data_IF_659964207654
#
_entry.id   IF_659964207654
#
_cell.length_a   1.000
_cell.length_b   1.000
_cell.length_c   1.000
_cell.angle_alpha   90.00
_cell.angle_beta   90.00
_cell.angle_gamma   90.00
#
_symmetry.space_group_name_H-M   'P 1'
#
loop_
_entity.id
_entity.type
_entity.pdbx_description
1 polymer ?
#
# COMPACT_ATOMS: atom_id res chain seq x y z
N UNK A 1 -7.85 3.23 -4.96
CA UNK A 1 -6.33 2.62 -5.49
C UNK A 1 -5.97 2.15 -4.59
N UNK A 2 -5.32 0.68 -5.01
CA UNK A 2 -4.85 0.23 -4.43
C UNK A 2 -3.28 -0.31 -4.69
N UNK A 3 -2.42 -0.18 -3.54
CA UNK A 3 -1.09 -0.26 -4.19
C UNK A 3 -0.05 -1.15 -3.35
N UNK A 4 0.22 -2.37 -4.25
CA UNK A 4 1.48 -3.41 -3.43
C UNK A 4 2.69 -3.68 -4.15
N UNK A 5 3.66 -4.28 -3.43
CA UNK A 5 4.84 -4.75 -4.52
C UNK A 5 4.54 -6.07 -5.53
N UNK A 6 3.73 -6.53 -4.91
CA UNK A 6 2.96 -8.00 -5.56
C UNK A 6 2.35 -7.55 -6.32
N UNK A 7 2.37 -7.57 -7.96
CA UNK A 7 1.64 -6.98 -8.57
C UNK A 7 0.35 -7.90 -9.23
N UNK A 8 0.71 -9.56 -8.61
CA UNK A 8 -0.47 -10.78 -9.19
C UNK A 8 -1.18 -10.45 -8.32
N UNK A 9 -0.98 -10.69 -7.37
CA UNK A 9 -2.31 -10.85 -5.97
C UNK A 9 -2.97 -9.69 -5.52
N UNK A 10 -2.48 -8.06 -5.93
CA UNK A 10 -2.76 -6.96 -5.95
C UNK A 10 -3.89 -6.37 -7.35
N UNK A 11 -3.28 -7.15 -8.43
CA UNK A 11 -4.00 -6.69 -9.94
C UNK A 11 -5.23 -7.75 -9.74
N UNK A 12 -5.24 -9.10 -8.93
CA UNK A 12 -6.73 -9.96 -8.41
C UNK A 12 -7.54 -9.33 -7.46
N UNK A 13 -7.44 -8.69 -6.94
CA UNK A 13 -7.87 -7.81 -5.40
C UNK A 13 -8.36 -7.03 -6.21
N UNK A 14 -8.04 -5.91 -6.80
CA UNK A 14 -8.67 -4.92 -7.54
C UNK A 14 -9.67 -5.32 -8.48
N UNK A 15 -9.45 -6.45 -8.95
CA UNK A 15 -10.55 -7.49 -9.81
C UNK A 15 -11.83 -7.59 -9.23
N UNK A 16 -11.19 -7.72 -7.96
CA UNK A 16 -12.23 -8.74 -7.32
C UNK A 16 -13.66 -7.61 -6.64
N UNK A 17 -13.05 -6.41 -6.49
CA UNK A 17 -13.57 -5.18 -6.01
C UNK A 17 -14.24 -4.11 -6.63
N UNK A 18 -14.09 -4.81 -8.25
CA UNK A 18 -15.00 -3.83 -9.01
C UNK A 18 -14.48 -2.75 -10.07
N UNK A 19 -15.28 -1.39 -10.69
CA UNK A 19 -14.31 -0.70 -11.98
C UNK A 19 -14.08 0.46 -10.71
N UNK A 20 -14.34 0.42 -9.91
CA UNK A 20 -13.88 1.82 -9.30
C UNK A 20 -12.68 1.63 -8.20
N UNK A 21 -11.93 0.65 -8.65
CA UNK A 21 -10.72 0.26 -7.38
C UNK A 21 -9.93 0.17 -8.94
N UNK A 22 -8.47 0.41 -9.12
CA UNK A 22 -7.48 0.22 -9.42
C UNK A 22 -6.22 0.03 -8.78
N UNK A 23 -5.55 -0.40 -9.55
CA UNK A 23 -3.96 -1.11 -9.08
C UNK A 23 -2.78 -0.33 -9.79
N UNK A 24 -1.92 -0.02 -8.69
CA UNK A 24 -0.52 0.40 -9.36
C UNK A 24 0.66 0.09 -8.46
N UNK A 25 2.01 -0.41 -8.96
CA UNK A 25 2.83 -1.23 -7.95
C UNK A 25 3.21 0.40 -7.05
N UNK A 26 3.99 -0.29 -5.85
CA UNK A 26 4.10 0.54 -4.72
C UNK A 26 5.60 -0.32 -4.08
N UNK A 27 6.48 -0.10 -3.81
CA UNK A 27 7.47 -0.23 -2.88
C UNK A 27 7.51 0.83 -2.52
N UNK A 28 7.31 0.51 -0.66
CA UNK A 28 7.19 1.54 0.16
C UNK A 28 8.18 1.80 1.07
N UNK A 29 9.33 1.01 0.37
CA UNK A 29 10.82 1.38 0.89
C UNK A 29 11.26 2.36 -0.10
N UNK A 30 10.91 2.91 -1.35
CA UNK A 30 11.62 3.74 -1.92
C UNK A 30 10.67 5.19 -2.25
N UNK A 31 11.25 5.89 -2.19
CA UNK A 31 10.35 6.69 -1.98
C UNK A 31 10.15 7.80 -3.47
N UNK A 32 10.94 6.84 -4.36
CA UNK A 32 10.68 7.46 -5.84
C UNK A 32 8.91 6.81 -6.28
N UNK A 33 9.39 5.41 -5.78
CA UNK A 33 8.43 5.30 -6.30
C UNK A 33 6.79 5.78 -5.19
N UNK A 34 6.89 6.64 -4.10
CA UNK A 34 5.59 7.53 -3.31
C UNK A 34 5.98 8.77 -4.55
N UNK A 35 6.65 9.21 -4.76
CA UNK A 35 7.15 10.48 -5.78
C UNK A 35 6.04 10.63 -6.98
N UNK A 36 5.77 9.14 -7.92
CA UNK A 36 5.72 8.96 -8.77
C UNK A 36 3.96 8.19 -8.90
N UNK A 37 3.70 7.80 -7.52
CA UNK A 37 1.95 7.24 -7.18
C UNK A 37 1.12 9.03 -6.95
N UNK A 38 1.77 9.72 -5.92
CA UNK A 38 1.13 10.98 -5.48
C UNK A 38 1.67 12.07 -6.96
N UNK A 39 2.12 11.99 -7.56
CA UNK A 39 1.75 12.74 -8.92
C UNK A 39 0.64 12.22 -9.73
N UNK A 40 0.68 10.71 -9.90
CA UNK A 40 -0.33 10.00 -10.65
C UNK A 40 -1.90 10.49 -9.45
N UNK A 41 -1.65 10.07 -8.48
CA UNK A 41 -3.10 10.45 -7.45
C UNK A 41 -3.71 12.28 -7.77
N UNK A 42 -2.40 13.15 -7.87
CA UNK A 42 -3.12 14.32 -8.02
C UNK A 42 -3.89 14.85 -9.29
N UNK A 43 -2.90 14.27 -10.48
CA UNK A 43 -3.29 14.92 -11.70
C UNK A 43 -4.19 13.70 -12.26
N UNK A 44 -4.52 12.48 -11.27
CA UNK A 44 -6.09 11.86 -12.03
C UNK A 44 -7.56 12.22 -11.09
N UNK A 45 -6.86 12.41 -9.86
CA UNK A 45 -8.35 12.71 -8.53
C UNK A 45 -8.01 13.94 -8.23
N UNK A 46 -6.72 14.56 -8.46
CA UNK A 46 -6.90 16.28 -7.57
C UNK A 46 -5.62 16.57 -6.40
N UNK A 47 -6.74 15.25 -5.31
CA UNK A 47 -5.80 15.42 -4.10
C UNK A 47 -6.20 13.33 -3.68
N UNK A 48 -5.23 13.39 -2.48
CA UNK A 48 -5.20 12.16 -1.45
C UNK A 48 -6.37 12.59 -0.43
N UNK A 49 -6.80 11.94 -0.28
CA UNK A 49 -7.92 12.44 0.96
C UNK A 49 -7.49 11.47 2.39
N UNK A 50 -7.28 10.30 1.99
CA UNK A 50 -6.85 9.10 2.79
C UNK A 50 -5.96 8.42 2.64
N UNK A 51 -5.21 7.89 3.60
CA UNK A 51 -3.71 7.14 3.14
C UNK A 51 -4.41 5.86 3.77
N UNK A 52 -3.83 4.88 4.05
CA UNK A 52 -4.00 3.60 4.87
C UNK A 52 -2.52 2.96 4.34
N UNK A 53 -1.62 2.47 5.30
CA UNK A 53 -0.25 2.24 4.62
C UNK A 53 -0.41 0.97 6.08
N UNK A 54 -0.42 -0.20 5.35
CA UNK A 54 -0.28 -1.07 5.68
C UNK A 54 0.78 -2.51 5.71
N UNK A 55 2.22 -1.44 4.53
CA UNK A 55 2.84 -2.59 4.15
C UNK A 55 4.43 -3.18 5.13
N UNK A 56 3.96 -3.00 6.36
CA UNK A 56 5.61 -3.04 7.61
C UNK A 56 5.49 -4.35 7.56
N UNK A 57 6.23 -5.04 7.69
CA UNK A 57 7.12 -6.39 8.14
C UNK A 57 7.20 -6.09 9.30
N UNK A 58 6.90 -6.55 10.03
CA UNK A 58 7.41 -6.99 11.97
C UNK A 58 8.90 -7.75 11.67
N UNK A 59 9.69 -6.96 11.98
CA UNK A 59 11.08 -7.58 12.14
C UNK A 59 11.25 -8.49 13.32
N UNK A 60 12.24 -9.72 12.45
CA UNK A 60 11.66 -11.48 13.21
C UNK A 60 11.61 -11.15 14.99
N UNK A 61 10.53 -10.77 15.44
CA UNK A 61 10.24 -11.14 16.87
C UNK A 61 9.16 -12.43 17.30
N UNK A 62 10.03 -13.11 17.04
CA UNK A 62 9.75 -14.60 18.01
C UNK A 62 8.93 -13.89 19.37
N UNK A 63 7.54 -13.77 19.17
CA UNK A 63 6.79 -13.34 19.93
C UNK A 63 5.92 -14.46 20.42
N UNK A 64 5.82 -14.71 21.45
CA UNK A 64 4.86 -16.45 21.84
C UNK A 64 3.32 -15.46 22.16
N UNK A 65 3.01 -14.60 21.25
CA UNK A 65 1.59 -13.88 21.47
C UNK A 65 1.99 -12.70 20.57
N UNK A 66 0.40 -11.75 20.77
CA UNK A 66 0.30 -10.98 19.86
C UNK A 66 1.29 -9.64 19.86
N UNK A 67 2.05 -9.23 18.75
CA UNK A 67 2.50 -7.91 19.02
C UNK A 67 2.08 -6.87 19.39
N UNK A 68 2.41 -5.85 19.80
CA UNK A 68 2.18 -5.08 20.27
C UNK A 68 2.75 -3.75 20.13
N UNK A 69 2.53 -3.17 18.57
CA UNK A 69 3.24 -1.82 17.73
C UNK A 69 3.76 -1.14 18.89
N UNK A 70 2.38 -0.05 19.82
CA UNK A 70 2.56 0.53 20.50
C UNK A 70 3.99 1.20 21.66
N UNK A 71 4.03 -0.32 22.60
CA UNK A 71 4.58 -0.19 23.29
C UNK A 71 6.83 -0.66 22.92
N UNK A 72 7.26 -0.09 22.25
CA UNK A 72 8.59 -0.28 21.94
C UNK A 72 9.52 0.62 23.42
#
# INVERSE_FOLDING_TARGET
>A
MITDINNYEGTIVVHSLGEKSEYYQLDVQKEGDWIEISNLIKAKYGKLDILVNNAGITGFLETNGPFDAEKC
#
